data_IF_930326212610
#
_entry.id   IF_930326212610
#
_cell.length_a   1.000
_cell.length_b   1.000
_cell.length_c   1.000
_cell.angle_alpha   90.00
_cell.angle_beta   90.00
_cell.angle_gamma   90.00
#
_symmetry.space_group_name_H-M   'P 1'
#
loop_
_entity.id
_entity.type
_entity.pdbx_description
1 polymer ?
#
# COMPACT_ATOMS: atom_id res chain seq x y z
N UNK A 1 -6.76 -9.45 -36.39
CA UNK A 1 -7.84 -8.86 -35.54
C UNK A 1 -7.97 -8.57 -34.16
N UNK A 2 -6.59 -7.58 -33.78
CA UNK A 2 -6.46 -7.42 -32.12
C UNK A 2 -7.10 -7.04 -31.49
N UNK A 3 -7.81 -7.81 -30.44
CA UNK A 3 -8.56 -7.68 -29.38
C UNK A 3 -8.14 -6.96 -28.47
N UNK A 4 -7.61 -5.31 -28.37
CA UNK A 4 -7.25 -4.09 -27.23
C UNK A 4 -8.84 -5.08 -25.98
N UNK A 5 -7.73 -5.76 -24.99
CA UNK A 5 -8.49 -5.94 -23.71
C UNK A 5 -8.23 -4.35 -22.96
N UNK A 6 -8.94 -3.95 -23.20
CA UNK A 6 -9.16 -2.78 -22.19
C UNK A 6 -9.64 -3.25 -20.55
N UNK A 7 -8.43 -3.52 -19.86
CA UNK A 7 -8.47 -3.75 -18.59
C UNK A 7 -8.51 -2.65 -18.37
N UNK A 8 -9.57 -2.25 -17.43
CA UNK A 8 -9.86 -0.90 -16.46
C UNK A 8 -8.65 -1.01 -15.67
N UNK A 9 -7.88 0.18 -15.64
CA UNK A 9 -6.77 0.34 -15.21
C UNK A 9 -7.30 0.77 -13.36
N UNK A 10 -6.52 -0.68 -12.66
CA UNK A 10 -7.23 -0.39 -11.04
C UNK A 10 -6.15 0.74 -10.88
N UNK A 11 -7.15 1.71 -10.33
CA UNK A 11 -6.40 3.16 -10.35
C UNK A 11 -5.23 3.18 -9.17
N UNK A 12 -3.89 3.37 -9.70
CA UNK A 12 -3.00 3.77 -8.74
C UNK A 12 -3.28 3.55 -7.64
N UNK A 13 -2.61 3.18 -6.26
CA UNK A 13 -2.88 3.57 -4.62
C UNK A 13 -3.07 4.92 -4.83
N UNK A 14 -1.83 5.81 -5.32
CA UNK A 14 -2.17 7.13 -5.15
C UNK A 14 -3.11 7.80 -5.51
N UNK A 15 -3.82 7.56 -6.92
CA UNK A 15 -5.19 8.01 -7.57
C UNK A 15 -6.09 7.43 -6.74
N UNK A 16 -6.38 6.21 -6.38
CA UNK A 16 -7.16 5.90 -5.12
C UNK A 16 -7.56 6.65 -3.99
N UNK A 17 -6.25 6.69 -3.57
CA UNK A 17 -6.18 8.02 -2.23
C UNK A 17 -6.68 9.34 -2.74
N UNK A 18 -6.68 9.66 -3.41
CA UNK A 18 -6.77 10.99 -3.97
C UNK A 18 -8.49 11.53 -4.31
N UNK A 19 -8.81 10.40 -4.99
CA UNK A 19 -10.16 10.10 -5.28
C UNK A 19 -11.15 9.68 -4.73
N UNK A 20 -11.09 8.71 -3.79
CA UNK A 20 -11.55 7.83 -2.57
C UNK A 20 -11.46 8.19 -0.97
N UNK A 21 -10.42 8.83 -1.43
CA UNK A 21 -9.57 9.20 0.17
C UNK A 21 -8.83 8.19 0.97
N UNK A 22 -8.18 8.02 2.23
CA UNK A 22 -7.53 7.24 2.94
C UNK A 22 -8.25 5.68 3.57
N UNK A 23 -9.45 6.09 3.62
CA UNK A 23 -10.41 5.49 3.79
C UNK A 23 -10.61 4.12 2.87
N UNK A 24 -10.49 4.20 1.74
CA UNK A 24 -10.56 3.13 0.79
C UNK A 24 -9.48 2.35 0.51
N UNK A 25 -8.11 2.87 1.30
CA UNK A 25 -7.24 2.10 1.37
C UNK A 25 -6.75 1.07 2.40
N UNK A 26 -6.12 0.19 2.80
CA UNK A 26 -5.60 -0.48 3.67
C UNK A 26 -4.67 -0.65 4.08
N UNK A 27 -4.56 -0.07 5.29
CA UNK A 27 -2.87 0.30 6.31
C UNK A 27 -1.43 0.17 5.43
N UNK A 28 -2.10 -1.16 4.61
CA UNK A 28 -0.72 -1.34 4.32
C UNK A 28 -0.25 -0.81 2.80
N UNK A 29 -1.54 -0.48 2.16
CA UNK A 29 -1.15 0.54 0.63
C UNK A 29 -0.97 1.91 1.52
N UNK A 30 -1.15 2.36 1.99
CA UNK A 30 -0.77 3.82 3.27
C UNK A 30 0.58 3.61 3.22
N UNK A 31 0.97 2.81 4.12
CA UNK A 31 2.37 3.02 4.48
C UNK A 31 3.07 2.21 3.20
N UNK A 32 2.49 1.61 2.39
CA UNK A 32 3.69 1.40 0.97
C UNK A 32 3.59 3.18 0.35
N UNK A 33 2.66 3.78 0.06
CA UNK A 33 2.60 4.86 -0.03
C UNK A 33 3.78 5.85 0.53
N UNK A 34 3.37 5.87 1.73
CA UNK A 34 4.08 6.99 2.68
C UNK A 34 5.26 6.28 1.94
N UNK A 35 6.00 4.97 2.46
CA UNK A 35 7.63 4.67 2.15
C UNK A 35 8.11 5.02 0.56
N UNK A 36 7.44 4.62 -0.50
CA UNK A 36 7.05 5.10 -1.68
C UNK A 36 8.24 4.24 -2.51
N UNK A 37 9.38 3.27 -2.17
CA UNK A 37 10.14 2.53 -2.73
C UNK A 37 10.45 1.32 -1.67
N UNK A 38 10.29 0.44 -2.17
CA UNK A 38 11.02 -0.62 -1.70
C UNK A 38 12.28 -1.17 -1.59
N UNK A 39 12.66 -2.34 -0.80
CA UNK A 39 13.91 -2.35 -1.11
C UNK A 39 14.46 -3.54 -1.65
N UNK A 40 15.77 -3.83 -2.22
CA UNK A 40 16.46 -4.64 -3.24
C UNK A 40 15.90 -5.98 -2.39
N UNK A 41 15.55 -6.25 -1.56
CA UNK A 41 15.32 -7.93 -1.18
C UNK A 41 13.55 -7.50 -0.67
N UNK A 42 13.05 -7.12 -0.72
CA UNK A 42 11.64 -7.03 -0.02
C UNK A 42 10.47 -5.51 -0.96
N UNK A 43 9.63 -6.40 -2.08
CA UNK A 43 8.44 -5.38 -1.93
C UNK A 43 8.00 -3.95 -1.22
N UNK A 44 7.42 -2.93 -1.55
CA UNK A 44 7.17 -1.57 -0.58
C UNK A 44 5.79 -2.75 -0.09
N UNK A 45 5.13 -3.06 -0.11
CA UNK A 45 4.07 -3.93 0.15
C UNK A 45 4.71 -5.00 1.18
N UNK A 46 5.31 -5.47 0.93
CA UNK A 46 6.21 -6.43 1.92
C UNK A 46 6.82 -5.81 3.33
N UNK A 47 7.49 -4.76 2.88
CA UNK A 47 7.90 -3.76 4.23
C UNK A 47 6.49 -3.41 4.65
N UNK A 48 5.69 -2.76 4.27
CA UNK A 48 4.66 -2.33 4.91
C UNK A 48 3.58 -3.31 5.68
N UNK A 49 3.55 -4.18 5.04
CA UNK A 49 2.97 -5.43 6.22
C UNK A 49 4.39 -6.09 6.96
N UNK A 50 5.40 -5.85 7.13
CA UNK A 50 6.41 -6.37 8.31
C UNK A 50 6.35 -5.03 9.42
N UNK A 51 6.26 -3.76 8.65
CA UNK A 51 5.83 -2.58 9.81
C UNK A 51 4.65 -3.05 10.71
N UNK A 52 3.77 -3.28 9.65
CA UNK A 52 2.40 -3.40 10.26
C UNK A 52 2.14 -4.44 10.69
N UNK A 53 3.27 -5.44 10.91
CA UNK A 53 3.11 -7.49 12.00
C UNK A 53 4.08 -6.73 12.92
N UNK A 54 5.23 -5.77 12.36
CA UNK A 54 5.77 -5.05 13.73
C UNK A 54 5.50 -4.31 14.85
N UNK A 55 4.08 -3.52 14.29
CA UNK A 55 3.26 -2.60 14.91
C UNK A 55 2.18 -3.65 15.64
N UNK A 56 1.98 -5.06 15.59
CA UNK A 56 0.82 -5.50 16.37
C UNK A 56 0.55 -5.75 17.79
N UNK A 57 1.42 -4.49 18.63
CA UNK A 57 1.23 -4.48 19.73
C UNK A 57 1.52 -3.19 19.99
N UNK A 58 0.22 -2.06 19.86
CA UNK A 58 -0.25 -0.84 20.39
C UNK A 58 0.54 -0.66 21.64
N UNK A 59 0.89 -1.80 22.79
CA UNK A 59 1.40 -1.99 23.67
C UNK A 59 3.01 -1.47 23.97
N UNK A 60 3.68 -1.63 22.54
CA UNK A 60 4.95 -0.79 22.81
C UNK A 60 4.99 0.63 22.96
N UNK A 61 4.49 1.05 22.77
CA UNK A 61 4.09 2.73 22.53
C UNK A 61 3.62 3.16 24.03
N UNK A 62 3.61 2.37 25.13
CA UNK A 62 3.54 2.79 26.43
C UNK A 62 4.85 2.92 27.40
N UNK A 63 5.78 3.73 27.31
CA UNK A 63 6.49 4.00 28.03
C UNK A 63 6.21 5.42 28.85
#
# INVERSE_FOLDING_TARGET
MYSISFQEDSLLPRERLVREGVEALSNQELLAILLRTGTRQANVFEIAQKVLNSLNSLTDLKK
#
